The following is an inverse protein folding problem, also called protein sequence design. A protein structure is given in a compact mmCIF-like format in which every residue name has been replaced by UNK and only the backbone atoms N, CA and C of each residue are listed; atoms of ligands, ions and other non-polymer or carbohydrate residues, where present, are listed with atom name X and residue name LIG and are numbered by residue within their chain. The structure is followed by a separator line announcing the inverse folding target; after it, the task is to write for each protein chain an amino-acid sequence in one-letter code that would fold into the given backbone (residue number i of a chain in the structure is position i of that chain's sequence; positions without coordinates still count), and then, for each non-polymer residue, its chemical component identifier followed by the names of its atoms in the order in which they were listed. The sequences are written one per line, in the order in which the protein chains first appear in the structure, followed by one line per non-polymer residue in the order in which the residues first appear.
data_IF_005567776362
#
_entry.id   IF_005567776362
#
_cell.length_a   1.000
_cell.length_b   1.000
_cell.length_c   1.000
_cell.angle_alpha   90.00
_cell.angle_beta   90.00
_cell.angle_gamma   90.00
#
_symmetry.space_group_name_H-M   'P 1'
#
loop_
_entity.id
_entity.type
_entity.pdbx_description
1 polymer ?
#
# COMPACT_ATOMS: atom_id res chain seq x y z
N UNK A 1 22.08 -9.57 -14.46
CA UNK A 1 22.40 -9.67 -13.20
C UNK A 1 21.39 -8.31 -13.03
N UNK A 2 21.40 -6.99 -13.61
CA UNK A 2 20.77 -6.05 -13.01
C UNK A 2 19.03 -6.53 -13.18
N UNK A 3 18.52 -6.50 -14.10
CA UNK A 3 16.95 -7.15 -13.63
C UNK A 3 16.73 -8.15 -12.88
N UNK A 4 18.00 -9.27 -12.29
CA UNK A 4 17.88 -10.10 -11.33
C UNK A 4 17.35 -9.40 -9.86
N UNK A 5 18.16 -8.79 -9.94
CA UNK A 5 17.95 -7.75 -8.51
C UNK A 5 17.00 -7.31 -8.28
N UNK A 6 16.47 -6.24 -9.68
CA UNK A 6 14.73 -5.68 -9.73
C UNK A 6 13.80 -6.44 -9.48
N UNK A 7 14.17 -7.60 -10.41
CA UNK A 7 13.00 -8.78 -10.01
C UNK A 7 13.19 -9.13 -8.75
N UNK A 8 14.21 -9.92 -7.90
CA UNK A 8 13.84 -10.03 -7.07
C UNK A 8 13.31 -9.22 -5.50
N UNK A 9 13.70 -7.55 -5.68
CA UNK A 9 13.03 -6.59 -5.15
C UNK A 9 11.31 -6.02 -5.08
N UNK A 10 11.43 -6.85 -6.03
CA UNK A 10 9.87 -6.48 -6.82
C UNK A 10 8.86 -7.72 -6.08
N UNK A 11 9.65 -9.14 -5.91
CA UNK A 11 8.91 -9.55 -5.30
C UNK A 11 8.65 -9.15 -3.13
N UNK A 12 9.73 -9.24 -3.58
CA UNK A 12 9.94 -8.91 -1.44
C UNK A 12 9.37 -7.54 -1.79
N UNK A 13 8.93 -6.63 -2.38
CA UNK A 13 7.74 -5.72 -2.43
C UNK A 13 6.69 -5.76 -2.06
N UNK A 14 6.20 -7.22 -2.56
CA UNK A 14 4.69 -7.66 -2.76
C UNK A 14 4.62 -8.52 -1.58
N UNK A 15 5.48 -9.25 -1.36
CA UNK A 15 5.48 -10.54 -0.20
C UNK A 15 4.63 -10.18 1.05
N UNK A 16 4.72 -9.28 1.41
CA UNK A 16 4.15 -8.35 2.49
C UNK A 16 2.34 -7.94 2.07
N UNK A 17 1.73 -8.03 1.08
CA UNK A 17 0.53 -7.83 0.42
C UNK A 17 -0.55 -7.92 1.31
N UNK A 18 -0.83 -9.30 1.52
CA UNK A 18 -1.32 -10.24 2.29
C UNK A 18 -1.76 -9.49 4.22
N UNK A 19 -0.30 -9.33 4.59
CA UNK A 19 -0.52 -8.48 5.48
C UNK A 19 -1.08 -6.77 5.84
N UNK A 20 -0.45 -5.92 4.63
CA UNK A 20 -0.59 -5.06 4.54
C UNK A 20 -2.19 -4.45 4.53
N UNK A 21 -2.51 -5.71 3.68
CA UNK A 21 -4.31 -5.52 3.40
C UNK A 21 -5.26 -6.08 4.21
N UNK A 22 -4.36 -6.61 5.39
CA UNK A 22 -4.94 -7.11 6.73
C UNK A 22 -4.67 -5.48 7.99
N UNK A 23 -4.15 -5.05 7.27
CA UNK A 23 -3.60 -3.61 8.15
C UNK A 23 -4.49 -2.48 8.48
N UNK A 24 -4.89 -2.36 9.30
CA UNK A 24 -5.65 -0.72 9.59
C UNK A 24 -5.10 0.35 9.02
N UNK A 25 -4.00 0.98 8.57
CA UNK A 25 -3.39 1.21 7.27
C UNK A 25 -4.14 1.24 6.35
N UNK A 26 -4.21 0.23 5.53
CA UNK A 26 -5.36 -0.22 4.61
C UNK A 26 -6.70 0.03 4.46
N UNK A 27 -6.92 -1.23 5.64
CA UNK A 27 -8.58 -1.04 5.71
C UNK A 27 -9.13 0.32 6.07
N UNK A 28 -8.88 0.98 6.81
CA UNK A 28 -8.90 2.56 7.09
C UNK A 28 -8.79 3.37 5.78
N UNK A 29 -8.33 3.26 5.28
CA UNK A 29 -7.50 4.56 4.00
C UNK A 29 -8.49 4.74 2.92
N UNK A 30 -8.55 5.64 2.39
CA UNK A 30 -9.46 6.20 1.60
C UNK A 30 -8.93 4.96 0.80
N UNK A 31 -10.54 4.97 -0.29
CA UNK A 31 -11.21 4.04 -1.05
C UNK A 31 -10.23 4.12 -2.64
N UNK A 32 -9.73 5.24 -2.61
CA UNK A 32 -9.11 5.74 -3.65
C UNK A 32 -7.75 4.79 -4.07
N UNK A 33 -7.04 5.20 -2.41
CA UNK A 33 -5.52 4.90 -2.01
C UNK A 33 -5.56 3.45 -2.03
N UNK A 34 -6.09 2.48 -1.49
CA UNK A 34 -6.88 1.20 -1.23
C UNK A 34 -6.64 0.40 -2.65
N UNK A 35 -7.53 1.16 -3.76
CA UNK A 35 -7.42 0.85 -5.14
C UNK A 35 -6.50 0.90 -5.75
N UNK A 36 -5.72 2.14 -5.95
CA UNK A 36 -4.20 2.32 -5.91
C UNK A 36 -2.91 0.95 -5.74
N UNK A 37 -2.88 1.12 -4.66
CA UNK A 37 -2.27 -0.03 -3.68
C UNK A 37 -2.54 -1.66 -4.57
N UNK A 38 -4.11 -1.80 -4.34
CA UNK A 38 -4.55 -3.33 -4.87
C UNK A 38 -3.92 -3.25 -6.42
N UNK A 39 -3.93 -2.50 -7.66
CA UNK A 39 -3.73 -2.53 -9.14
C UNK A 39 -2.50 -2.45 -9.05
N UNK A 40 -1.47 -1.47 -8.07
CA UNK A 40 0.16 -1.93 -8.45
C UNK A 40 0.28 -3.41 -7.79
N UNK A 41 -0.19 -3.78 -6.49
CA UNK A 41 0.34 -5.20 -6.42
C UNK A 41 -0.44 -6.41 -7.54
N UNK A 42 -1.45 -5.81 -8.39
CA UNK A 42 -1.79 -6.71 -9.24
C UNK A 42 -0.77 -6.71 -10.33
N UNK A 43 -0.73 -5.66 -10.62
CA UNK A 43 0.84 -4.96 -11.84
C UNK A 43 1.82 -5.71 -11.47
N UNK A 44 2.32 -5.68 -10.85
CA UNK A 44 3.70 -6.74 -10.06
C UNK A 44 3.92 -8.19 -9.97
N UNK A 45 2.23 -8.13 -9.93
CA UNK A 45 2.51 -9.84 -10.00
C UNK A 45 2.38 -10.89 -11.57
N UNK A 46 1.41 -9.77 -11.99
CA UNK A 46 1.51 -9.76 -13.94
C UNK A 46 3.22 -9.56 -14.21
N UNK A 47 3.75 -9.15 -13.80
CA UNK A 47 5.37 -8.60 -14.04
C UNK A 47 6.26 -10.02 -13.76
N UNK A 48 6.02 -10.31 -12.31
CA UNK A 48 6.38 -11.91 -12.05
C UNK A 48 5.94 -12.69 -12.82
N UNK A 49 4.65 -12.80 -13.34
CA UNK A 49 4.25 -14.07 -14.00
C UNK A 49 4.71 -14.00 -15.55
N UNK A 50 5.10 -12.57 -15.89
CA UNK A 50 5.50 -12.94 -17.43
C UNK A 50 7.25 -12.63 -17.45
N UNK A 51 7.77 -12.45 -15.98
CA UNK A 51 9.16 -12.62 -16.30
C UNK A 51 9.87 -14.33 -16.19
N UNK A 52 8.71 -14.87 -15.38
CA UNK A 52 8.95 -16.72 -15.81
C UNK A 52 8.98 -17.17 -17.16
N UNK A 53 8.53 -16.35 -18.42
CA UNK A 53 7.98 -16.83 -19.49
C UNK A 53 8.95 -15.78 -20.61
N UNK A 54 9.26 -14.91 -20.22
CA UNK A 54 10.17 -13.61 -21.77
C UNK A 54 10.92 -13.08 -20.89
N UNK A 55 12.12 -12.14 -21.05
CA UNK A 55 13.11 -11.27 -20.65
C UNK A 55 11.82 -9.90 -20.40
N UNK A 56 11.66 -10.31 -19.17
CA UNK A 56 11.85 -8.64 -18.55
C UNK A 56 11.80 -7.87 -18.66
N UNK A 57 10.82 -6.45 -19.34
CA UNK A 57 11.76 -5.34 -19.27
C UNK A 57 12.41 -4.37 -18.21
N UNK A 58 13.47 -4.34 -18.13
CA UNK A 58 14.25 -3.65 -16.56
C UNK A 58 13.77 -2.20 -16.45
N UNK A 59 13.12 -1.81 -17.26
CA UNK A 59 12.67 -0.18 -16.70
C UNK A 59 10.92 -0.50 -16.61
N UNK A 60 10.29 -1.58 -16.68
CA UNK A 60 9.01 -1.70 -16.50
C UNK A 60 8.97 -2.63 -14.67
N UNK A 61 10.03 -3.15 -14.49
CA UNK A 61 10.26 -3.81 -13.11
C UNK A 61 10.35 -2.59 -12.22
N UNK A 62 11.06 -1.70 -12.46
CA UNK A 62 11.88 -0.73 -11.80
C UNK A 62 10.46 0.35 -11.40
N UNK A 63 10.26 0.59 -12.66
CA UNK A 63 8.69 1.30 -12.64
C UNK A 63 7.73 0.60 -11.64
N UNK A 64 7.14 -0.50 -12.10
CA UNK A 64 6.30 -1.76 -10.53
C UNK A 64 6.59 -1.21 -9.27
N UNK A 65 8.08 -1.53 -9.01
CA UNK A 65 8.41 -1.31 -7.77
C UNK A 65 8.22 -0.37 -7.06
N UNK A 66 8.59 1.37 -7.89
CA UNK A 66 7.90 2.56 -7.39
C UNK A 66 6.71 2.55 -6.95
N UNK A 67 6.05 2.11 -7.90
CA UNK A 67 4.45 2.38 -7.99
C UNK A 67 3.79 1.40 -6.37
N UNK A 68 4.24 0.33 -6.31
CA UNK A 68 3.80 -0.55 -5.06
C UNK A 68 4.35 0.14 -4.00
N UNK A 69 5.59 0.27 -3.93
CA UNK A 69 6.27 1.67 -3.13
C UNK A 69 5.47 2.57 -2.57
N UNK A 70 5.11 3.45 -3.67
CA UNK A 70 4.60 4.69 -3.35
C UNK A 70 3.03 4.83 -2.65
N UNK A 71 2.57 4.09 -3.52
CA UNK A 71 0.89 3.70 -3.27
C UNK A 71 0.80 2.95 -2.06
N UNK A 72 1.79 2.05 -1.42
CA UNK A 72 1.85 1.43 0.27
C UNK A 72 2.05 3.07 1.18
N UNK A 73 2.71 3.72 0.71
CA UNK A 73 3.45 4.65 1.69
C UNK A 73 2.17 5.47 1.57
N UNK A 74 1.09 5.72 0.55
CA UNK A 74 -0.02 6.91 0.47
C UNK A 74 -0.88 6.31 1.52
N UNK A 75 -1.22 4.79 1.80
CA UNK A 75 -2.14 4.41 2.76
C UNK A 75 -2.43 4.87 3.89
N UNK A 76 -3.38 5.84 4.19
CA UNK A 76 -3.75 6.74 5.09
C UNK A 76 -4.44 6.05 5.85
N UNK A 77 -5.05 4.97 6.13
CA UNK A 77 -5.35 4.46 7.60
C UNK A 77 -5.52 4.20 8.82
N UNK A 78 -4.35 4.65 9.68
CA UNK A 78 -3.92 4.72 10.63
C UNK A 78 -3.81 6.08 11.28
N UNK A 79 -3.53 7.07 10.11
CA UNK A 79 -3.61 8.49 9.92
C UNK A 79 -5.50 8.96 10.67
N UNK A 80 -6.46 8.11 10.11
CA UNK A 80 -7.73 8.39 9.78
C UNK A 80 -8.45 7.86 11.40
N UNK A 81 -7.63 6.57 11.76
CA UNK A 81 -8.60 6.30 12.86
C UNK A 81 -7.54 7.27 13.89
N UNK A 82 -6.63 7.90 13.89
CA UNK A 82 -5.76 8.47 14.78
C UNK A 82 -6.49 10.27 14.76
N UNK A 83 -7.24 10.30 13.99
CA UNK A 83 -7.82 11.73 13.41
C UNK A 83 -9.16 11.30 13.88
N UNK A 84 -9.74 10.21 13.61
CA UNK A 84 -11.36 10.33 13.91
C UNK A 84 -11.28 10.18 15.53
N UNK A 85 -10.47 9.24 16.88
CA UNK A 85 -10.08 9.31 17.98
C UNK A 85 -9.88 10.77 18.52
N UNK A 86 -8.93 11.29 17.82
CA UNK A 86 -9.09 12.88 18.85
C UNK A 86 -9.98 13.83 18.13
N UNK A 87 -11.11 13.64 17.48
CA UNK A 87 -12.01 14.23 17.17
C UNK A 87 -13.72 13.79 18.24
N UNK A 88 -13.43 12.39 18.32
CA UNK A 88 -14.18 12.12 19.30
C UNK A 88 -13.86 12.69 20.30
N UNK A 89 -12.88 12.35 21.36
CA UNK A 89 -11.70 12.58 22.72
C UNK A 89 -12.44 14.33 22.96
N UNK A 90 -12.13 15.17 21.84
CA UNK A 90 -12.60 16.86 22.12
C UNK A 90 -14.24 16.55 21.57
N UNK A 91 -14.71 15.98 21.27
CA UNK A 91 -16.43 15.99 21.21
C UNK A 91 -17.04 15.82 22.69
N UNK A 92 -16.09 14.63 23.04
CA UNK A 92 -16.65 14.22 24.69
C UNK A 92 -16.47 15.39 25.93
N UNK A 93 -14.88 15.57 25.78
CA UNK A 93 -14.60 16.83 26.53
C UNK A 93 -15.47 18.32 26.44
N UNK A 94 -16.45 18.30 25.50
CA UNK A 94 -17.79 19.27 25.19
C UNK A 94 -18.52 19.26 25.97
N UNK A 95 -19.07 18.06 25.83
CA UNK A 95 -20.44 17.24 26.50
C UNK A 95 -20.13 16.88 27.94
N UNK A 96 -18.80 16.87 28.42
CA UNK A 96 -18.82 16.87 29.83
C UNK A 96 -18.91 18.37 30.51
N UNK A 97 -18.11 19.40 30.08
CA UNK A 97 -18.81 20.76 30.04
C UNK A 97 -19.40 21.43 30.09
N UNK A 98 -20.87 20.78 29.87
CA UNK A 98 -22.12 21.56 29.26
C UNK A 98 -22.82 20.64 30.77
N UNK A 99 -22.30 19.39 31.43
CA UNK A 99 -23.40 19.07 32.55
C UNK A 99 -22.62 19.67 33.81
#
# INVERSE_FOLDING_TARGET
EQIDQAMESLINGIQDKDQVKQSVNFTEADPEKQTAYNNAVTADENIIKQANGTNANQSQVEAALSTVTTTKQALNGDRKVTDAKNNANQTLSTLDNLN
#
